data_IF_825792246342
#
_entry.id   IF_825792246342
#
_cell.length_a   1.000
_cell.length_b   1.000
_cell.length_c   1.000
_cell.angle_alpha   90.00
_cell.angle_beta   90.00
_cell.angle_gamma   90.00
#
_symmetry.space_group_name_H-M   'P 1'
#
loop_
_entity.id
_entity.type
_entity.pdbx_description
1 polymer ?
#
# COMPACT_ATOMS: atom_id res chain seq x y z
N UNK A 1 15.03 -7.00 -2.18
CA UNK A 1 13.92 -6.26 -2.52
C UNK A 1 13.25 -7.22 -2.84
N UNK A 2 11.61 -7.50 -1.82
CA UNK A 2 10.82 -8.38 -1.66
C UNK A 2 9.32 -8.17 -3.03
N UNK A 3 9.32 -6.51 -3.52
CA UNK A 3 8.37 -6.62 -4.28
C UNK A 3 6.94 -6.94 -3.92
N UNK A 4 6.70 -7.10 -2.97
CA UNK A 4 5.45 -7.03 -2.31
C UNK A 4 4.63 -6.39 -2.14
N UNK A 5 3.35 -6.58 -2.64
CA UNK A 5 2.10 -5.77 -2.61
C UNK A 5 1.09 -6.43 -1.61
N UNK A 6 -0.30 -5.42 -1.14
CA UNK A 6 -1.42 -5.83 -0.69
C UNK A 6 -2.59 -5.30 -1.99
N UNK A 7 -3.36 -5.76 -2.49
CA UNK A 7 -4.22 -5.68 -3.29
C UNK A 7 -5.97 -5.80 -2.42
N UNK A 8 -6.18 -4.55 -2.08
CA UNK A 8 -7.96 -4.29 -1.83
C UNK A 8 -8.93 -4.45 -3.68
N UNK A 9 -9.98 -4.87 -3.42
CA UNK A 9 -10.82 -5.36 -4.44
C UNK A 9 -12.18 -4.78 -3.84
N UNK A 10 -12.51 -3.93 -3.79
CA UNK A 10 -14.29 -3.40 -3.37
C UNK A 10 -14.89 -4.08 -3.55
N UNK A 11 -15.83 -4.16 -2.58
CA UNK A 11 -17.37 -5.08 -2.79
C UNK A 11 -18.09 -4.16 -2.79
N UNK A 12 -19.63 -4.96 -2.68
CA UNK A 12 -20.33 -4.33 -3.19
C UNK A 12 -21.34 -3.53 -2.64
N UNK A 13 -20.90 -3.77 -0.65
CA UNK A 13 -21.13 -3.24 0.18
C UNK A 13 -20.32 -2.05 0.37
N UNK A 14 -19.23 -1.40 -0.03
CA UNK A 14 -18.46 -0.69 0.48
C UNK A 14 -17.19 -0.98 1.00
N UNK A 15 -16.87 -2.48 1.40
CA UNK A 15 -15.74 -3.00 2.17
C UNK A 15 -14.98 -3.60 0.93
N UNK A 16 -13.82 -3.87 1.56
CA UNK A 16 -12.69 -4.57 0.72
C UNK A 16 -12.95 -6.10 1.14
N UNK A 17 -11.88 -6.69 -0.27
CA UNK A 17 -11.24 -8.16 0.27
C UNK A 17 -10.18 -8.04 -0.36
N UNK A 18 -9.19 -8.25 0.79
CA UNK A 18 -7.60 -8.13 1.02
C UNK A 18 -6.29 -9.54 0.24
N UNK A 19 -6.23 -9.40 -1.15
CA UNK A 19 -4.98 -10.11 -1.51
C UNK A 19 -4.14 -9.88 -1.24
N UNK A 20 -2.91 -10.70 -1.46
CA UNK A 20 -1.40 -10.42 -1.35
C UNK A 20 -0.83 -10.57 -2.90
N UNK A 21 0.42 -9.96 -3.19
CA UNK A 21 0.77 -10.23 -4.67
C UNK A 21 2.61 -10.21 -4.00
N UNK A 22 3.08 -11.10 -4.53
CA UNK A 22 4.61 -11.74 -4.02
C UNK A 22 5.70 -10.48 -4.84
N UNK A 23 5.36 -9.85 -6.11
CA UNK A 23 5.99 -9.71 -7.05
C UNK A 23 5.27 -8.33 -7.55
N UNK A 24 3.87 -7.79 -7.21
CA UNK A 24 3.13 -7.05 -7.42
C UNK A 24 3.64 -5.61 -7.51
N UNK A 25 4.35 -5.16 -6.35
CA UNK A 25 5.25 -3.77 -6.35
C UNK A 25 6.13 -3.49 -7.64
N UNK A 26 6.61 -4.58 -8.07
CA UNK A 26 7.49 -4.44 -8.85
C UNK A 26 7.33 -3.14 -10.38
N UNK A 27 8.01 -1.91 -10.22
CA UNK A 27 7.47 -0.72 -11.04
C UNK A 27 5.97 -0.49 -10.95
N UNK A 28 5.17 -0.87 -9.63
CA UNK A 28 3.94 -0.73 -9.92
C UNK A 28 2.97 -1.44 -11.21
N UNK A 29 3.68 -2.13 -11.60
CA UNK A 29 3.08 -2.49 -13.19
C UNK A 29 1.90 -3.34 -12.52
N UNK A 30 1.63 -4.17 -11.64
CA UNK A 30 0.37 -4.53 -11.54
C UNK A 30 -0.93 -4.16 -11.67
N UNK A 31 -0.99 -2.48 -11.45
CA UNK A 31 -2.00 -1.52 -12.16
C UNK A 31 -2.42 -1.91 -13.53
N UNK A 32 -1.61 -2.07 -14.15
CA UNK A 32 -2.09 -2.66 -15.94
C UNK A 32 -2.30 -4.12 -16.21
N UNK A 33 -2.06 -4.76 -15.14
CA UNK A 33 -2.18 -6.16 -15.41
C UNK A 33 -3.81 -6.86 -14.46
N UNK A 34 -4.10 -5.80 -13.56
CA UNK A 34 -5.42 -5.93 -13.05
C UNK A 34 -6.33 -5.34 -13.82
N UNK A 35 -7.14 -5.98 -14.74
CA UNK A 35 -8.59 -5.83 -15.27
C UNK A 35 -9.64 -6.49 -15.19
N UNK A 36 -11.08 -6.17 -15.79
CA UNK A 36 -11.89 -7.06 -15.94
C UNK A 36 -11.63 -8.43 -16.53
N UNK A 37 -10.78 -8.78 -17.57
CA UNK A 37 -10.69 -9.63 -18.09
C UNK A 37 -9.79 -11.00 -17.22
N UNK A 38 -8.65 -9.56 -16.55
CA UNK A 38 -7.30 -10.65 -15.48
C UNK A 38 -7.43 -10.25 -14.03
N UNK A 39 -8.62 -10.62 -13.46
CA UNK A 39 -9.10 -9.33 -12.65
C UNK A 39 -7.67 -10.03 -11.41
N UNK A 40 -6.90 -11.08 -11.59
CA UNK A 40 -5.73 -11.54 -10.59
C UNK A 40 -4.46 -11.34 -11.12
N UNK A 41 -4.40 -10.48 -12.40
CA UNK A 41 -3.30 -10.33 -12.98
C UNK A 41 -2.48 -11.32 -13.95
N UNK A 42 -3.47 -12.41 -14.25
CA UNK A 42 -2.64 -13.65 -14.67
C UNK A 42 -3.01 -13.54 -16.08
N UNK A 43 -2.13 -14.21 -17.24
CA UNK A 43 -2.15 -14.17 -18.82
C UNK A 43 -3.06 -14.88 -18.95
N UNK A 44 -3.76 -15.75 -18.46
CA UNK A 44 -5.31 -16.07 -19.23
C UNK A 44 -6.72 -14.98 -19.15
N UNK A 45 -6.63 -14.10 -19.72
CA UNK A 45 -7.97 -12.90 -19.89
C UNK A 45 -9.36 -13.60 -19.99
N UNK A 46 -9.19 -15.15 -20.05
CA UNK A 46 -10.39 -15.89 -20.66
C UNK A 46 -10.99 -16.61 -19.08
N UNK A 47 -9.85 -15.91 -18.37
CA UNK A 47 -10.34 -17.24 -17.10
C UNK A 47 -11.55 -17.17 -16.32
N UNK A 48 -12.22 -18.26 -16.87
CA UNK A 48 -14.27 -18.46 -16.06
C UNK A 48 -13.96 -18.03 -14.77
N UNK A 49 -12.96 -18.85 -14.11
CA UNK A 49 -12.71 -19.32 -12.47
C UNK A 49 -12.71 -18.06 -12.00
N UNK A 50 -11.58 -17.43 -12.59
CA UNK A 50 -11.22 -15.87 -11.55
C UNK A 50 -12.31 -15.31 -11.88
N UNK A 51 -13.01 -14.68 -12.98
CA UNK A 51 -14.15 -13.69 -12.29
C UNK A 51 -15.21 -14.20 -11.97
N UNK A 52 -15.50 -15.69 -11.94
CA UNK A 52 -16.57 -15.76 -10.89
C UNK A 52 -16.29 -15.79 -9.48
N UNK A 53 -15.15 -16.22 -9.28
CA UNK A 53 -14.29 -16.20 -7.83
C UNK A 53 -14.42 -14.72 -7.30
N UNK A 54 -14.01 -13.77 -7.90
CA UNK A 54 -14.44 -12.32 -7.58
C UNK A 54 -15.89 -11.64 -7.54
N UNK A 55 -16.54 -12.06 -8.26
CA UNK A 55 -17.85 -12.00 -8.35
C UNK A 55 -18.16 -12.49 -6.78
N UNK A 56 -18.26 -13.65 -6.56
CA UNK A 56 -18.86 -13.88 -5.71
C UNK A 56 -18.13 -13.25 -4.40
N UNK A 57 -16.99 -12.88 -4.30
CA UNK A 57 -15.94 -12.31 -3.39
C UNK A 57 -16.65 -10.88 -3.16
N UNK A 58 -17.06 -10.08 -4.32
CA UNK A 58 -17.63 -9.37 -4.25
C UNK A 58 -19.08 -8.82 -3.76
N UNK A 59 -19.69 -10.13 -3.71
CA UNK A 59 -21.23 -10.49 -3.45
C UNK A 59 -20.96 -10.91 -1.71
N UNK A 60 -19.94 -11.06 -0.98
CA UNK A 60 -19.54 -11.28 0.29
C UNK A 60 -19.04 -12.78 0.64
N UNK A 61 -18.33 -13.48 -0.68
CA UNK A 61 -17.82 -14.72 -0.02
C UNK A 61 -16.83 -14.32 0.79
N UNK A 62 -16.51 -15.46 2.02
CA UNK A 62 -15.48 -15.51 3.04
C UNK A 62 -14.97 -16.00 2.61
N UNK A 63 -13.14 -15.51 3.18
CA UNK A 63 -12.25 -15.93 2.49
C UNK A 63 -11.90 -17.44 2.99
N UNK A 64 -12.49 -18.21 4.06
CA UNK A 64 -12.24 -19.56 3.90
C UNK A 64 -12.92 -20.61 3.13
N UNK A 65 -14.02 -19.92 2.56
CA UNK A 65 -15.35 -20.86 1.42
C UNK A 65 -14.53 -20.74 -0.30
N UNK A 66 -13.10 -19.90 -0.21
CA UNK A 66 -12.56 -19.94 -1.49
C UNK A 66 -12.28 -21.55 -1.32
N UNK A 67 -11.68 -22.15 -0.89
CA UNK A 67 -11.13 -22.86 -1.15
C UNK A 67 -11.60 -24.05 -2.44
N UNK A 68 -12.67 -23.95 -2.46
CA UNK A 68 -13.60 -25.06 -3.28
C UNK A 68 -13.36 -24.58 -5.02
N UNK A 69 -12.94 -23.02 -4.50
CA UNK A 69 -13.23 -22.29 -6.47
C UNK A 69 -11.34 -22.11 -6.86
N UNK A 70 -10.54 -22.95 -5.72
CA UNK A 70 -8.51 -23.47 -5.93
C UNK A 70 -8.61 -24.83 -6.22
N UNK A 71 -9.41 -25.01 -5.52
CA UNK A 71 -9.01 -27.33 -5.91
C UNK A 71 -8.64 -27.68 -7.23
N UNK A 72 -8.50 -26.85 -8.04
CA UNK A 72 -7.91 -27.02 -9.52
C UNK A 72 -6.19 -26.62 -9.63
N UNK A 73 -5.61 -28.14 -8.95
CA UNK A 73 -3.88 -27.92 -9.34
C UNK A 73 -3.69 -27.64 -10.55
N UNK A 74 -4.28 -27.52 -11.49
CA UNK A 74 -4.03 -27.04 -13.25
C UNK A 74 -4.03 -25.74 -13.67
N UNK A 75 -4.73 -24.84 -12.59
CA UNK A 75 -5.28 -23.44 -12.68
C UNK A 75 -4.11 -22.63 -12.77
N UNK A 76 -4.02 -21.78 -13.88
CA UNK A 76 -2.92 -20.85 -14.49
C UNK A 76 -2.49 -20.04 -12.94
N UNK A 77 -1.25 -19.81 -12.96
CA UNK A 77 -0.42 -18.59 -11.74
C UNK A 77 -1.21 -17.49 -11.97
N UNK A 78 -1.18 -16.85 -11.17
CA UNK A 78 -1.76 -15.08 -11.01
C UNK A 78 -0.97 -14.53 -10.68
N UNK A 79 -0.91 -13.35 -10.41
CA UNK A 79 -0.12 -12.42 -9.60
C UNK A 79 -0.41 -11.59 -8.88
N UNK A 80 -1.87 -11.48 -8.34
CA UNK A 80 -2.72 -11.78 -6.92
C UNK A 80 -2.67 -12.69 -6.60
N UNK A 81 -2.39 -13.37 -5.35
CA UNK A 81 -2.95 -14.79 -4.57
C UNK A 81 -4.63 -14.28 -4.89
N UNK A 82 -5.40 -15.41 -5.41
CA UNK A 82 -6.70 -15.71 -5.36
C UNK A 82 -7.40 -16.07 -3.99
N UNK A 83 -6.76 -16.46 -3.32
CA UNK A 83 -7.45 -16.80 -1.78
C UNK A 83 -6.91 -15.12 -1.19
N UNK A 84 -8.13 -14.90 -0.55
CA UNK A 84 -7.96 -13.36 0.17
C UNK A 84 -6.88 -13.70 1.38
N UNK A 85 -6.90 -12.87 1.99
CA UNK A 85 -6.22 -12.52 3.40
C UNK A 85 -7.26 -12.52 4.40
N UNK A 86 -7.97 -11.85 3.84
CA UNK A 86 -9.45 -11.15 4.65
C UNK A 86 -10.41 -10.31 4.21
N UNK A 87 -11.40 -10.33 4.57
CA UNK A 87 -12.38 -9.65 3.77
C UNK A 87 -13.90 -8.95 4.97
N UNK A 88 -14.69 -8.32 4.04
CA UNK A 88 -14.63 -7.06 4.74
C UNK A 88 -14.02 -6.24 5.80
N UNK A 89 -13.52 -5.97 5.31
CA UNK A 89 -12.40 -4.85 5.69
C UNK A 89 -12.69 -3.36 4.91
N UNK A 90 -12.50 -2.41 6.20
CA UNK A 90 -12.90 -1.01 5.55
C UNK A 90 -11.44 -0.62 5.21
N UNK A 91 -11.22 0.39 4.08
CA UNK A 91 -10.12 1.05 3.58
C UNK A 91 -9.16 1.59 4.69
N UNK A 92 -10.15 1.74 5.77
CA UNK A 92 -8.77 2.54 7.15
C UNK A 92 -8.45 1.57 8.04
N UNK A 93 -8.95 0.30 8.11
CA UNK A 93 -8.58 -1.38 9.18
C UNK A 93 -7.70 -1.41 7.98
N UNK A 94 -7.35 -1.88 6.90
CA UNK A 94 -6.32 -2.35 6.35
C UNK A 94 -5.23 -0.94 6.29
N UNK A 95 -5.42 -0.24 5.94
CA UNK A 95 -4.12 0.92 6.44
C UNK A 95 -3.35 0.65 7.60
N UNK A 96 -4.31 0.69 8.79
CA UNK A 96 -3.96 0.62 10.28
C UNK A 96 -3.48 -0.82 9.96
N UNK A 97 -3.88 -1.83 10.34
CA UNK A 97 -3.62 -3.06 11.02
C UNK A 97 -3.23 -3.99 10.13
N UNK A 98 -3.08 -3.75 8.56
CA UNK A 98 -3.13 -5.20 7.49
C UNK A 98 -1.63 -4.34 6.91
N UNK A 99 -1.34 -3.42 6.47
CA UNK A 99 -0.20 -3.09 5.86
C UNK A 99 0.80 -3.13 6.96
N UNK A 100 1.92 -3.97 6.90
CA UNK A 100 3.17 -3.78 7.23
C UNK A 100 3.84 -2.74 6.34
N UNK A 101 4.14 -1.55 6.20
CA UNK A 101 4.94 -0.51 5.97
C UNK A 101 6.62 -1.01 5.77
N UNK A 102 7.08 -1.87 5.90
CA UNK A 102 8.05 -2.30 5.85
C UNK A 102 8.42 -3.15 4.54
N UNK A 103 7.21 -4.25 4.78
CA UNK A 103 7.70 -5.13 4.01
C UNK A 103 6.62 -5.08 2.24
N UNK A 104 5.56 -4.63 2.61
CA UNK A 104 4.77 -4.40 1.49
C UNK A 104 5.55 -2.70 1.06
N UNK A 105 5.63 -3.12 -0.25
CA UNK A 105 6.17 -1.78 -1.38
C UNK A 105 5.30 -1.44 -1.96
N UNK A 106 3.77 -1.71 -1.95
CA UNK A 106 2.95 -0.68 -2.90
C UNK A 106 1.46 -1.54 -2.49
N UNK A 107 0.66 -1.27 -2.36
CA UNK A 107 -0.55 -0.94 -2.22
C UNK A 107 -2.04 -0.45 -3.05
N UNK A 108 -2.78 -1.74 -3.64
CA UNK A 108 -3.39 -1.38 -4.85
C UNK A 108 -4.96 -1.42 -4.32
N UNK A 109 -6.02 -0.22 -4.63
CA UNK A 109 -7.38 -0.44 -4.41
C UNK A 109 -7.82 -0.33 -6.11
N UNK A 110 -8.87 -1.83 -6.05
CA UNK A 110 -9.66 -1.84 -7.06
C UNK A 110 -11.04 -1.91 -7.34
N UNK A 111 -11.71 -0.50 -7.97
CA UNK A 111 -12.79 -0.28 -7.87
C UNK A 111 -13.87 -1.25 -8.42
N UNK A 112 -15.21 -1.55 -8.14
CA UNK A 112 -15.95 -2.59 -9.14
C UNK A 112 -15.60 -2.27 -10.52
N UNK A 113 -15.35 -1.68 -11.07
CA UNK A 113 -15.31 -0.96 -12.23
C UNK A 113 -13.83 -1.13 -13.08
N UNK A 114 -12.79 -1.78 -12.22
CA UNK A 114 -11.86 -1.95 -12.24
C UNK A 114 -10.88 -1.00 -12.56
N UNK A 115 -11.50 0.20 -11.90
CA UNK A 115 -10.25 1.47 -11.91
C UNK A 115 -9.27 1.20 -10.97
N UNK A 116 -7.61 0.52 -10.90
CA UNK A 116 -6.60 0.35 -10.07
C UNK A 116 -6.10 1.42 -9.07
N UNK A 117 -6.04 1.86 -8.41
CA UNK A 117 -5.64 3.38 -7.91
C UNK A 117 -4.05 2.45 -6.97
N UNK A 118 -3.20 3.07 -7.73
CA UNK A 118 -1.90 2.48 -7.30
C UNK A 118 -1.24 3.29 -6.14
N UNK A 119 -1.03 2.81 -5.08
CA UNK A 119 -0.19 3.67 -3.99
C UNK A 119 1.33 2.91 -3.53
N UNK A 120 2.09 4.05 -3.69
CA UNK A 120 4.16 3.61 -2.63
C UNK A 120 3.49 4.03 -1.47
N UNK A 121 4.30 2.48 -1.03
CA UNK A 121 4.34 2.60 0.27
C UNK A 121 5.04 3.42 1.20
N UNK A 122 5.37 4.18 2.33
CA UNK A 122 6.38 4.89 2.74
C UNK A 122 6.62 4.30 4.77
N UNK A 123 7.43 4.08 5.14
CA UNK A 123 7.57 3.60 5.93
C UNK A 123 8.45 4.43 7.57
N UNK A 124 7.83 4.82 7.90
CA UNK A 124 8.59 5.41 9.06
C UNK A 124 9.71 5.34 10.15
N UNK A 125 9.84 3.67 10.09
CA UNK A 125 10.34 3.57 10.67
C UNK A 125 11.76 3.64 10.43
N UNK A 126 13.17 4.28 11.71
CA UNK A 126 14.36 4.86 11.16
C UNK A 126 14.97 4.00 12.03
N UNK A 127 14.87 2.43 12.26
CA UNK A 127 16.42 1.40 12.73
C UNK A 127 17.21 1.34 11.65
N UNK A 128 17.13 1.68 10.59
CA UNK A 128 18.27 2.04 9.74
C UNK A 128 19.16 3.05 9.35
N UNK A 129 18.74 3.75 9.83
CA UNK A 129 18.65 5.56 9.66
C UNK A 129 18.70 6.26 10.93
N UNK A 130 19.05 4.97 12.28
CA UNK A 130 19.31 6.00 13.80
C UNK A 130 19.89 5.13 14.22
N UNK A 131 21.28 5.51 14.75
CA UNK A 131 22.05 4.52 15.92
C UNK A 131 21.02 4.22 17.51
N UNK A 132 20.14 5.01 17.78
CA UNK A 132 19.54 4.80 18.88
C UNK A 132 18.87 4.36 18.69
N UNK A 133 17.56 4.28 17.56
CA UNK A 133 16.40 3.05 17.39
C UNK A 133 16.45 1.77 17.11
N UNK A 134 16.75 0.84 18.06
CA UNK A 134 16.26 -0.97 17.76
C UNK A 134 15.26 -1.21 16.62
N UNK A 135 14.21 -0.64 17.11
CA UNK A 135 13.01 -1.14 16.14
C UNK A 135 12.18 0.03 16.03
N UNK A 136 11.36 -0.11 15.36
CA UNK A 136 10.37 0.46 14.58
C UNK A 136 8.87 -0.36 13.81
N UNK A 137 7.72 -0.16 14.38
CA UNK A 137 6.29 -1.04 13.78
C UNK A 137 6.67 -0.65 12.50
N UNK A 138 6.37 -1.80 12.49
CA UNK A 138 6.04 -2.21 10.84
C UNK A 138 4.61 -1.65 10.20
N UNK A 139 3.73 -2.53 11.09
CA UNK A 139 2.03 -2.42 10.70
C UNK A 139 1.96 -0.69 11.18
N UNK A 140 0.99 -0.21 10.43
CA UNK A 140 0.25 0.98 11.02
C UNK A 140 1.12 2.17 10.97
N UNK A 141 3.08 1.99 10.75
CA UNK A 141 3.64 3.12 11.17
C UNK A 141 4.27 3.60 9.36
N UNK A 142 3.56 3.90 8.52
CA UNK A 142 3.53 5.00 7.50
C UNK A 142 2.56 5.43 6.61
N UNK A 143 2.79 5.79 5.38
CA UNK A 143 1.75 6.28 5.04
C UNK A 143 1.77 5.96 3.45
N UNK A 144 1.00 5.78 2.83
CA UNK A 144 0.66 5.51 1.15
C UNK A 144 0.52 6.56 0.31
N UNK A 145 1.86 7.07 -0.78
CA UNK A 145 0.88 8.05 -1.45
C UNK A 145 0.90 7.45 -2.51
N UNK A 146 -0.21 8.20 -3.97
CA UNK A 146 -0.28 7.86 -5.52
C UNK A 146 0.82 8.29 -6.25
N UNK A 147 0.75 7.42 -7.14
CA UNK A 147 1.71 8.18 -8.02
C UNK A 147 1.64 8.88 -9.11
N UNK A 148 1.94 9.44 -9.87
CA UNK A 148 1.69 10.38 -11.34
C UNK A 148 2.13 8.79 -12.48
N UNK A 149 1.48 8.89 -13.27
CA UNK A 149 1.29 8.62 -14.27
C UNK A 149 1.38 8.91 -15.62
N UNK A 150 2.32 8.20 -16.66
CA UNK A 150 2.96 9.12 -18.00
C UNK A 150 2.72 7.53 -19.18
N UNK A 151 1.88 7.93 -19.82
CA UNK A 151 2.04 6.71 -21.10
C UNK A 151 2.16 5.34 -20.47
N UNK A 152 1.18 5.19 -19.12
CA UNK A 152 1.78 3.73 -18.84
C UNK A 152 2.80 3.21 -17.28
N UNK A 153 3.66 4.39 -17.82
CA UNK A 153 4.64 4.43 -16.44
C UNK A 153 4.71 5.52 -14.95
N UNK A 154 5.06 4.69 -14.05
CA UNK A 154 4.87 5.88 -12.94
C UNK A 154 6.38 6.52 -13.00
N UNK A 155 5.76 8.22 -13.56
CA UNK A 155 6.36 9.44 -13.44
C UNK A 155 6.55 10.04 -11.75
N UNK A 156 7.77 9.75 -11.34
CA UNK A 156 8.29 10.85 -10.13
C UNK A 156 8.43 9.20 -8.74
N UNK A 157 7.94 8.35 -8.92
CA UNK A 157 8.26 7.64 -7.99
C UNK A 157 9.46 7.15 -7.38
N UNK A 158 10.54 7.08 -8.13
CA UNK A 158 11.87 6.86 -7.86
C UNK A 158 12.44 8.48 -7.51
N UNK A 159 12.02 9.15 -7.58
CA UNK A 159 12.21 10.84 -6.81
C UNK A 159 11.77 10.60 -5.73
N UNK A 160 10.36 10.35 -5.68
CA UNK A 160 9.70 10.23 -3.94
C UNK A 160 10.51 9.59 -2.93
N UNK A 161 10.88 8.06 -3.61
CA UNK A 161 11.97 7.35 -2.66
C UNK A 161 12.99 7.40 -2.22
N UNK A 162 13.77 8.27 -3.08
CA UNK A 162 14.78 8.66 -3.33
C UNK A 162 14.90 9.66 -2.03
N UNK A 163 13.91 11.29 -2.12
CA UNK A 163 13.28 12.12 -1.22
C UNK A 163 13.24 11.77 0.32
N UNK A 164 12.05 10.50 0.51
CA UNK A 164 11.79 10.43 1.90
C UNK A 164 12.91 9.71 2.02
N UNK A 165 13.96 8.71 1.35
CA UNK A 165 15.16 7.98 1.95
C UNK A 165 15.52 9.25 2.61
N UNK A 166 16.40 10.51 1.64
CA UNK A 166 17.09 11.39 2.84
C UNK A 166 16.53 11.89 4.05
N UNK A 167 15.12 12.41 3.56
CA UNK A 167 14.84 12.47 4.91
C UNK A 167 14.59 11.99 6.27
N UNK A 168 14.42 10.06 5.54
CA UNK A 168 14.77 9.88 7.30
C UNK A 168 16.43 9.33 7.60
N UNK A 169 17.22 9.49 6.53
CA UNK A 169 18.32 9.61 7.01
C UNK A 169 18.82 10.96 7.50
N UNK A 170 18.47 12.25 7.63
CA UNK A 170 18.52 13.35 8.35
C UNK A 170 17.83 13.66 9.52
N UNK A 171 16.76 12.73 9.72
CA UNK A 171 15.46 12.78 10.67
C UNK A 171 15.98 11.53 11.56
N UNK A 172 16.76 10.37 11.34
CA UNK A 172 17.73 9.63 12.21
C UNK A 172 18.96 10.30 13.14
N UNK A 173 19.16 11.04 12.08
CA UNK A 173 20.87 11.62 12.49
C UNK A 173 20.00 12.74 13.47
N UNK A 174 18.96 13.50 13.39
CA UNK A 174 18.33 14.47 14.47
C UNK A 174 17.69 13.83 15.92
N UNK A 175 17.51 12.49 15.69
CA UNK A 175 16.64 11.87 16.81
C UNK A 175 18.30 11.06 17.58
N UNK A 176 19.39 10.59 16.38
CA UNK A 176 20.59 10.26 17.71
C UNK A 176 21.36 11.48 18.03
N UNK A 177 21.57 13.18 17.55
CA UNK A 177 21.75 14.21 18.41
C UNK A 177 21.25 14.32 19.60
N UNK A 178 19.91 14.20 19.98
CA UNK A 178 18.71 14.32 20.88
C UNK A 178 17.64 15.55 20.57
N UNK A 179 17.68 16.09 19.10
CA UNK A 179 17.24 17.09 18.68
C UNK A 179 15.64 17.07 18.32
N UNK A 180 15.34 15.43 18.06
CA UNK A 180 14.04 14.95 18.14
C UNK A 180 14.09 13.67 19.10
N UNK A 181 12.92 13.63 19.39
CA UNK A 181 12.39 12.41 19.71
C UNK A 181 11.75 11.28 19.03
N UNK A 182 11.29 9.88 19.07
CA UNK A 182 10.89 9.09 18.26
C UNK A 182 9.23 9.68 17.71
N UNK A 183 8.55 10.64 18.55
CA UNK A 183 7.42 11.17 18.55
C UNK A 183 7.15 12.15 17.53
N UNK A 184 8.42 12.80 17.92
CA UNK A 184 8.52 14.56 16.83
C UNK A 184 9.38 13.65 15.38
N UNK A 185 10.00 12.89 15.56
CA UNK A 185 10.38 12.84 14.27
C UNK A 185 9.63 12.28 13.62
N UNK A 186 8.60 11.43 13.80
CA UNK A 186 6.96 10.58 13.21
C UNK A 186 6.27 11.73 12.25
N UNK A 187 5.73 12.69 13.37
CA UNK A 187 5.43 14.24 13.27
C UNK A 187 6.15 15.02 12.03
N UNK A 188 7.11 14.72 12.09
CA UNK A 188 8.21 15.76 11.07
C UNK A 188 8.16 15.03 9.62
N UNK A 189 7.73 13.66 9.73
CA UNK A 189 8.15 13.12 8.65
C UNK A 189 6.53 13.17 7.99
N UNK A 190 5.68 12.91 8.85
CA UNK A 190 4.15 12.85 8.17
C UNK A 190 4.38 14.41 7.92
N UNK A 191 4.42 15.38 8.13
CA UNK A 191 4.51 17.02 8.38
C UNK A 191 5.08 16.99 6.53
N UNK A 192 5.96 16.59 6.66
CA UNK A 192 7.29 16.55 5.02
C UNK A 192 6.49 16.18 4.09
N UNK A 193 5.97 14.82 4.20
CA UNK A 193 5.64 13.89 2.94
C UNK A 193 3.93 14.77 2.74
N UNK A 194 3.66 15.67 3.45
CA UNK A 194 2.22 16.58 3.36
C UNK A 194 2.07 17.33 1.98
N UNK A 195 3.60 18.14 2.65
CA UNK A 195 4.51 19.42 2.01
C UNK A 195 4.73 18.81 0.52
N UNK A 196 5.07 17.83 0.21
CA UNK A 196 5.98 16.91 -0.71
C UNK A 196 4.83 16.72 -1.89
N UNK A 197 4.03 15.97 -1.69
CA UNK A 197 2.84 15.10 -2.08
C UNK A 197 1.84 15.94 -2.44
N UNK A 198 1.31 17.92 -1.76
CA UNK A 198 0.82 18.36 -2.14
C UNK A 198 -0.59 18.10 -2.50
N UNK A 199 -1.44 18.86 -3.19
CA UNK A 199 -3.23 18.54 -3.46
C UNK A 199 -3.31 17.72 -4.38
N UNK A 200 -2.12 17.22 -5.18
CA UNK A 200 -2.29 17.13 -7.19
C UNK A 200 -1.84 15.13 -6.93
N UNK A 201 -2.09 15.15 -5.62
CA UNK A 201 -1.80 13.60 -5.03
C UNK A 201 -2.45 13.31 -3.82
N UNK A 202 -2.64 12.11 -3.76
CA UNK A 202 -3.60 11.58 -2.67
C UNK A 202 -2.56 10.71 -1.56
N UNK A 203 -2.33 11.37 -0.34
CA UNK A 203 -1.57 10.89 0.92
C UNK A 203 -2.31 10.36 1.77
N UNK A 204 -2.67 9.46 2.20
CA UNK A 204 -3.04 8.12 3.33
C UNK A 204 -2.41 8.01 4.37
N UNK A 205 -2.45 8.45 5.66
CA UNK A 205 -1.81 8.31 7.00
C UNK A 205 -2.94 7.57 7.75
N UNK A 206 -2.49 6.25 8.07
CA UNK A 206 -3.23 5.92 9.13
C UNK A 206 -3.29 6.63 10.12
N UNK A 207 -4.99 6.52 10.88
CA UNK A 207 -5.26 7.42 12.07
C UNK A 207 -6.12 8.83 11.21
N UNK A 208 -6.64 8.85 10.06
CA UNK A 208 -6.95 9.81 9.40
C UNK A 208 -6.56 11.63 10.13
N UNK A 209 -5.11 11.77 10.39
CA UNK A 209 -4.52 12.68 11.07
C UNK A 209 -3.74 13.35 9.83
N UNK A 210 -4.92 13.98 8.98
CA UNK A 210 -4.23 15.29 7.60
C UNK A 210 -3.21 16.15 7.97
N UNK A 211 -1.86 15.58 7.80
CA UNK A 211 -0.67 17.12 8.18
C UNK A 211 -1.35 18.46 8.01
N UNK A 212 -1.51 18.97 9.31
CA UNK A 212 -2.11 20.45 9.79
C UNK A 212 -0.65 20.78 8.98
N UNK A 213 -1.55 22.02 8.19
CA UNK A 213 -1.27 23.49 7.81
C UNK A 213 -0.25 24.31 8.56
N UNK A 214 -0.27 24.27 10.30
CA UNK A 214 -0.34 25.05 11.00
C UNK A 214 0.47 24.84 12.45
N UNK A 215 1.62 23.80 12.17
CA UNK A 215 2.21 23.59 13.22
C UNK A 215 3.79 24.20 12.79
N UNK A 216 3.84 25.41 13.33
CA UNK A 216 5.02 26.43 13.11
C UNK A 216 5.71 25.36 14.19
N UNK A 217 7.00 25.11 13.88
CA UNK A 217 8.06 24.13 15.09
C UNK A 217 8.49 25.56 15.85
N UNK A 218 8.04 26.24 16.89
CA UNK A 218 8.51 27.24 17.90
C UNK A 218 10.32 26.36 17.49
N UNK A 219 10.96 27.71 16.90
CA UNK A 219 12.37 27.97 16.73
C UNK A 219 12.91 27.92 18.17
N UNK A 220 13.52 26.75 19.07
CA UNK A 220 14.42 26.97 20.09
C UNK A 220 15.63 27.72 19.74
#
# INVERSE_FOLDING_TARGET
>A
MGHRALVAYERTDGQYTLHYSHWGAANLKLKHRISAESPFGGDDTNSKWAKQLLAELADGLEADAVDGYLADEDRPSTVVEPKPRATGLTLDEIIADHLDYLHHEAFYVVSPTFEVTAYRTLWFGLQYDSETIDNGETVGNGALATVRWHDGEPVGDGHLKGQFRALKDVVGDMVDKGVFTPSTARQYLKQKLGEWVGERQELRIPGGESPSKTASVDRL
#
